data_IF_406213141622
#
_entry.id   IF_406213141622
#
_cell.length_a   1.000
_cell.length_b   1.000
_cell.length_c   1.000
_cell.angle_alpha   90.00
_cell.angle_beta   90.00
_cell.angle_gamma   90.00
#
_symmetry.space_group_name_H-M   'P 1'
#
loop_
_entity.id
_entity.type
_entity.pdbx_description
1 polymer ?
#
# COMPACT_ATOMS: atom_id res chain seq x y z
N UNK A 1 -27.38 -15.43 -24.79
CA UNK A 1 -27.80 -14.74 -23.04
C UNK A 1 -26.06 -14.02 -22.35
N UNK A 2 -26.72 -12.48 -23.04
CA UNK A 2 -25.41 -11.81 -22.74
C UNK A 2 -25.40 -11.65 -21.37
N UNK A 3 -24.00 -12.03 -20.83
CA UNK A 3 -23.70 -11.42 -19.46
C UNK A 3 -23.72 -9.86 -19.35
N UNK A 4 -24.83 -9.63 -18.43
CA UNK A 4 -24.68 -8.34 -18.05
C UNK A 4 -23.54 -7.66 -17.79
N UNK A 5 -22.45 -7.24 -17.75
CA UNK A 5 -20.76 -6.60 -17.78
C UNK A 5 -21.29 -6.00 -16.52
N UNK A 6 -20.53 -6.22 -15.16
CA UNK A 6 -20.92 -5.38 -13.82
C UNK A 6 -20.63 -4.08 -14.31
N UNK A 7 -20.93 -2.62 -14.22
CA UNK A 7 -21.04 -1.27 -14.83
C UNK A 7 -20.20 -0.85 -13.87
N UNK A 8 -19.80 -1.14 -12.39
CA UNK A 8 -18.65 -0.97 -11.66
C UNK A 8 -17.31 -1.25 -11.18
N UNK A 9 -17.31 -2.73 -12.00
CA UNK A 9 -16.45 -3.57 -11.90
C UNK A 9 -14.62 -3.10 -13.11
N UNK A 10 -13.36 -2.58 -11.76
CA UNK A 10 -12.21 -3.00 -12.83
C UNK A 10 -12.25 -4.55 -13.50
N UNK A 11 -12.01 -4.53 -14.72
CA UNK A 11 -11.19 -5.67 -15.70
C UNK A 11 -10.40 -6.38 -15.27
N UNK A 12 -10.56 -7.69 -15.15
CA UNK A 12 -8.89 -8.64 -14.94
C UNK A 12 -7.87 -7.92 -15.45
N UNK A 13 -7.87 -7.48 -16.44
CA UNK A 13 -6.54 -7.05 -17.39
C UNK A 13 -6.15 -5.46 -16.74
N UNK A 14 -7.21 -4.92 -16.72
CA UNK A 14 -6.92 -3.54 -16.25
C UNK A 14 -6.17 -3.53 -14.23
N UNK A 15 -6.91 -4.46 -13.59
CA UNK A 15 -5.64 -5.14 -12.25
C UNK A 15 -4.78 -5.37 -12.75
N UNK A 16 -4.32 -7.17 -13.58
CA UNK A 16 -3.18 -7.09 -13.90
C UNK A 16 -1.80 -6.20 -14.54
N UNK A 17 -2.89 -5.16 -15.39
CA UNK A 17 -1.53 -4.15 -15.93
C UNK A 17 -0.93 -3.32 -14.61
N UNK A 18 -1.83 -3.37 -13.55
CA UNK A 18 -1.47 -2.55 -12.38
C UNK A 18 -0.42 -3.18 -11.58
N UNK A 19 -0.60 -4.80 -11.18
CA UNK A 19 0.16 -5.15 -10.79
C UNK A 19 1.71 -5.52 -11.29
N UNK A 20 1.53 -5.95 -12.93
CA UNK A 20 2.88 -5.60 -13.72
C UNK A 20 3.60 -4.55 -13.63
N UNK A 21 2.70 -3.22 -14.13
CA UNK A 21 3.48 -1.84 -13.23
C UNK A 21 4.32 -1.96 -12.00
N UNK A 22 3.35 -2.36 -10.76
CA UNK A 22 3.95 -2.06 -9.36
C UNK A 22 5.37 -3.10 -9.08
N UNK A 23 5.57 -4.66 -10.01
CA UNK A 23 6.29 -5.20 -10.26
C UNK A 23 7.69 -4.88 -11.12
N UNK A 24 7.21 -4.09 -11.95
CA UNK A 24 8.27 -2.84 -12.78
C UNK A 24 8.92 -1.89 -11.97
N UNK A 25 8.42 -1.58 -11.20
CA UNK A 25 8.30 -0.18 -9.98
C UNK A 25 8.43 0.89 -10.29
N UNK A 26 7.93 2.10 -9.05
CA UNK A 26 8.07 3.47 -9.66
C UNK A 26 8.97 4.24 -8.31
N UNK A 27 9.97 5.37 -9.04
CA UNK A 27 10.74 6.19 -8.35
C UNK A 27 9.51 7.19 -7.43
N UNK A 28 9.55 7.30 -5.98
CA UNK A 28 8.51 7.59 -5.55
C UNK A 28 9.15 8.46 -4.55
N UNK A 29 8.73 9.83 -3.88
CA UNK A 29 9.00 10.79 -2.91
C UNK A 29 8.50 10.06 -1.63
N UNK A 30 9.44 9.41 -0.51
CA UNK A 30 8.78 9.08 0.37
C UNK A 30 8.96 9.99 1.22
N UNK A 31 7.76 10.60 2.42
CA UNK A 31 7.61 11.79 3.20
C UNK A 31 8.00 11.83 4.79
N UNK A 32 8.14 12.19 5.47
CA UNK A 32 8.76 11.99 6.80
C UNK A 32 8.03 13.50 7.99
N UNK A 33 7.67 14.03 8.61
CA UNK A 33 7.15 15.14 9.25
C UNK A 33 8.15 15.98 9.72
N UNK A 34 9.31 16.06 9.17
CA UNK A 34 10.67 17.26 9.58
C UNK A 34 11.65 17.13 8.61
N UNK A 35 11.22 16.67 7.54
CA UNK A 35 12.59 16.70 6.37
C UNK A 35 13.16 16.69 5.34
N UNK A 36 13.45 17.09 4.21
CA UNK A 36 13.19 16.71 2.83
C UNK A 36 12.82 15.30 2.42
N UNK A 37 11.96 14.66 1.78
CA UNK A 37 11.32 13.83 1.30
C UNK A 37 12.52 13.21 0.69
N UNK A 38 12.60 11.68 1.10
CA UNK A 38 13.57 10.42 0.08
C UNK A 38 13.29 9.83 -0.79
N UNK A 39 13.62 10.22 -2.01
CA UNK A 39 13.61 9.29 -3.39
C UNK A 39 13.93 7.71 -2.93
N UNK A 40 12.87 6.79 -3.54
CA UNK A 40 13.01 5.89 -3.21
C UNK A 40 12.44 4.72 -4.51
N UNK A 41 12.90 3.70 -4.97
CA UNK A 41 12.32 2.88 -5.67
C UNK A 41 11.25 1.89 -5.18
N UNK A 42 10.29 1.99 -5.63
CA UNK A 42 9.36 1.56 -4.54
C UNK A 42 9.02 0.24 -6.15
N UNK A 43 8.88 -1.43 -5.61
CA UNK A 43 8.19 -2.01 -6.56
C UNK A 43 7.90 -3.29 -5.12
N UNK A 44 6.74 -4.02 -5.99
CA UNK A 44 5.84 -5.09 -5.83
C UNK A 44 6.63 -6.42 -5.91
N UNK A 45 7.07 -7.19 -5.42
CA UNK A 45 7.71 -8.57 -5.10
C UNK A 45 7.26 -9.69 -6.21
N UNK A 46 8.18 -10.62 -6.65
CA UNK A 46 7.75 -11.53 -7.50
C UNK A 46 6.19 -12.54 -7.55
N UNK A 47 5.92 -12.79 -5.80
CA UNK A 47 4.93 -13.27 -5.40
C UNK A 47 3.71 -12.37 -5.15
N UNK A 48 4.06 -10.97 -5.35
CA UNK A 48 2.93 -10.04 -4.56
C UNK A 48 2.44 -9.84 -3.20
N UNK A 49 3.53 -10.98 -2.78
CA UNK A 49 3.20 -10.56 -1.04
C UNK A 49 3.90 -9.53 -0.41
N UNK A 50 4.52 -8.47 -1.36
CA UNK A 50 5.60 -7.91 0.10
C UNK A 50 5.61 -6.08 -1.28
N UNK A 51 5.28 -4.71 -0.44
CA UNK A 51 5.83 -3.90 -1.20
C UNK A 51 7.25 -3.50 -0.85
N UNK A 52 8.45 -3.63 -1.31
CA UNK A 52 9.86 -3.39 -1.34
C UNK A 52 10.16 -2.03 -1.93
N UNK A 53 11.38 -1.84 -1.15
CA UNK A 53 12.41 -0.36 -1.64
C UNK A 53 13.35 -0.63 -1.54
N UNK A 54 14.11 0.72 -2.21
CA UNK A 54 15.44 0.54 -2.13
C UNK A 54 15.82 1.87 -3.01
N UNK A 55 17.18 3.10 -2.71
CA UNK A 55 18.18 2.34 -1.50
C UNK A 55 17.79 2.14 -0.15
N UNK A 56 17.79 1.08 0.70
CA UNK A 56 17.51 1.38 2.08
C UNK A 56 18.60 0.36 3.13
N UNK A 57 19.25 1.20 4.36
CA UNK A 57 19.82 0.79 5.05
C UNK A 57 19.57 -0.93 5.92
N UNK A 58 18.19 -1.28 5.59
CA UNK A 58 17.43 -1.74 6.44
C UNK A 58 17.28 -3.84 5.55
N UNK A 59 18.05 -3.14 4.12
CA UNK A 59 18.06 -4.80 3.45
C UNK A 59 16.69 -5.42 3.34
N UNK A 60 16.80 -6.44 4.07
CA UNK A 60 15.53 -7.18 4.01
C UNK A 60 14.10 -6.99 4.80
N UNK A 61 14.50 -5.80 5.79
CA UNK A 61 13.68 -5.00 6.53
C UNK A 61 12.86 -3.97 5.81
N UNK A 62 12.93 -3.80 4.77
CA UNK A 62 12.94 -2.95 3.50
C UNK A 62 11.35 -3.13 2.62
N UNK A 63 10.50 -3.83 3.56
CA UNK A 63 9.24 -4.01 3.07
C UNK A 63 8.41 -4.05 3.65
N UNK A 64 7.01 -3.65 3.32
CA UNK A 64 5.86 -4.12 4.04
C UNK A 64 4.92 -5.24 3.32
N UNK A 65 4.52 -6.12 4.20
CA UNK A 65 3.92 -7.30 3.33
C UNK A 65 2.17 -6.79 3.25
N UNK A 66 1.95 -7.51 1.89
CA UNK A 66 0.37 -6.90 1.82
C UNK A 66 -0.60 -7.32 2.88
N UNK A 67 -0.54 -8.48 3.49
CA UNK A 67 -1.06 -8.74 4.67
C UNK A 67 -1.37 -8.07 6.14
N UNK A 68 -0.32 -7.19 6.21
CA UNK A 68 0.03 -6.37 7.42
C UNK A 68 -0.70 -4.35 6.60
N UNK A 69 -0.92 -4.67 5.60
CA UNK A 69 -2.15 -3.37 4.89
C UNK A 69 -3.33 -3.12 5.53
N UNK A 70 -3.87 -2.37 6.51
CA UNK A 70 -4.94 -2.08 6.94
C UNK A 70 -5.87 -1.07 6.02
N UNK A 71 -4.99 -0.30 5.23
CA UNK A 71 -5.61 1.15 4.48
C UNK A 71 -4.75 1.14 3.57
N UNK A 72 -5.16 1.89 2.41
CA UNK A 72 -4.71 2.62 1.36
C UNK A 72 -5.83 4.09 1.08
N UNK A 73 -4.71 5.09 1.49
CA UNK A 73 -5.20 6.32 1.27
C UNK A 73 -5.32 7.45 0.01
N UNK A 74 -5.82 7.91 -0.81
CA UNK A 74 -5.67 8.57 -2.17
C UNK A 74 -5.44 9.56 -1.34
N UNK A 75 -4.75 10.90 -1.85
CA UNK A 75 -4.19 12.20 -1.69
C UNK A 75 -3.61 12.36 -0.84
N UNK A 76 -3.92 13.47 0.08
CA UNK A 76 -2.84 14.53 1.46
C UNK A 76 -3.56 13.82 3.13
N UNK A 77 -4.41 12.78 3.37
CA UNK A 77 -5.20 12.59 4.10
C UNK A 77 -4.16 12.33 5.38
N UNK A 78 -2.78 11.87 5.33
CA UNK A 78 -2.54 11.64 6.45
C UNK A 78 -1.61 13.08 7.12
N UNK A 79 -1.72 12.84 8.25
CA UNK A 79 -0.92 13.86 9.56
C UNK A 79 0.51 14.42 8.77
N UNK A 80 1.39 13.48 7.75
CA UNK A 80 2.13 13.93 7.61
C UNK A 80 2.48 14.84 6.12
N UNK A 81 1.62 14.57 5.49
CA UNK A 81 1.46 16.01 4.43
C UNK A 81 0.50 17.12 4.70
N UNK A 82 -0.04 17.02 6.03
CA UNK A 82 -0.58 18.03 6.24
C UNK A 82 0.22 19.30 7.36
N UNK A 83 1.20 18.32 7.41
CA UNK A 83 2.58 19.42 7.81
C UNK A 83 3.41 19.94 6.96
N UNK A 84 2.84 19.64 5.73
CA UNK A 84 3.88 20.78 4.60
C UNK A 84 2.13 21.24 4.05
N UNK A 85 1.56 22.12 4.82
CA UNK A 85 0.55 23.31 4.26
C UNK A 85 0.86 24.41 3.01
N UNK A 86 2.41 24.50 3.16
CA UNK A 86 3.04 25.05 1.96
C UNK A 86 3.22 24.26 0.10
N UNK A 87 3.03 23.01 0.04
CA UNK A 87 3.58 22.00 -0.58
C UNK A 87 2.64 22.00 -2.02
N UNK A 88 3.54 22.04 -3.07
CA UNK A 88 3.21 22.22 -4.24
C UNK A 88 2.41 20.97 -4.64
N UNK A 89 2.23 19.70 -4.06
CA UNK A 89 2.38 18.15 -4.51
C UNK A 89 0.62 18.44 -4.66
N UNK A 90 0.74 17.69 -5.84
CA UNK A 90 -0.66 17.57 -6.77
C UNK A 90 -1.42 16.35 -5.76
N UNK A 91 -2.57 16.33 -5.26
CA UNK A 91 -3.09 15.52 -4.24
C UNK A 91 -3.41 14.15 -5.03
N UNK A 92 -3.50 14.13 -6.36
CA UNK A 92 -3.55 13.27 -7.53
C UNK A 92 -2.15 12.11 -7.58
N UNK A 93 -1.27 12.61 -7.33
CA UNK A 93 0.11 11.65 -6.96
C UNK A 93 0.38 11.34 -5.82
N UNK A 94 -0.36 12.11 -4.85
CA UNK A 94 -0.09 11.87 -3.30
C UNK A 94 -0.80 10.35 -2.99
N UNK A 95 -0.48 9.17 -2.10
CA UNK A 95 -1.44 8.19 -1.34
C UNK A 95 -0.32 7.85 -0.10
N UNK A 96 -0.94 6.83 1.39
CA UNK A 96 -0.68 6.92 1.84
C UNK A 96 -1.36 5.30 2.24
N UNK A 97 -0.08 4.66 2.57
CA UNK A 97 -0.44 2.66 3.12
C UNK A 97 -0.59 3.25 4.42
N UNK A 98 -1.29 2.50 5.08
CA UNK A 98 -1.75 2.25 6.64
C UNK A 98 -1.34 0.89 6.68
N UNK A 99 -0.23 0.64 7.93
CA UNK A 99 -0.01 -0.62 8.08
C UNK A 99 0.22 -1.18 9.35
N UNK A 100 0.45 -3.00 10.02
CA UNK A 100 0.99 -3.30 11.02
C UNK A 100 0.04 -2.81 12.37
N UNK A 101 0.42 -3.36 13.39
CA UNK A 101 -0.43 -3.09 14.62
C UNK A 101 -0.17 -1.83 15.72
N UNK A 102 0.54 -1.12 15.22
CA UNK A 102 0.08 0.61 15.44
C UNK A 102 0.08 1.49 14.28
N UNK A 103 -0.58 0.52 13.36
CA UNK A 103 -1.39 2.06 12.50
C UNK A 103 -0.25 2.94 11.97
N UNK A 104 1.16 2.17 11.17
CA UNK A 104 2.27 3.55 10.77
C UNK A 104 1.64 3.91 9.33
N UNK A 105 2.22 5.37 8.97
CA UNK A 105 2.31 5.57 7.51
C UNK A 105 3.23 5.22 7.15
N UNK A 106 2.94 4.94 5.29
CA UNK A 106 3.98 5.05 4.40
C UNK A 106 3.59 6.28 3.62
N UNK A 107 3.88 6.98 3.45
CA UNK A 107 3.45 8.82 2.79
C UNK A 107 4.07 9.11 1.66
N UNK A 108 3.72 8.92 0.24
CA UNK A 108 4.12 8.51 -0.90
C UNK A 108 4.13 10.00 -1.79
N UNK A 109 4.86 10.53 -2.54
CA UNK A 109 4.31 11.60 -3.76
C UNK A 109 4.82 10.46 -4.95
N UNK A 110 4.18 9.92 -6.02
CA UNK A 110 4.10 9.23 -6.72
C UNK A 110 4.84 10.92 -7.99
N UNK A 111 5.32 10.17 -8.98
CA UNK A 111 6.01 10.90 -10.18
C UNK A 111 4.75 11.74 -11.10
N UNK A 112 3.37 10.93 -11.26
CA UNK A 112 2.41 11.26 -11.46
C UNK A 112 0.76 10.78 -10.89
N UNK A 113 -0.22 11.40 -11.44
CA UNK A 113 -1.56 10.63 -11.11
C UNK A 113 -2.16 9.62 -11.53
N UNK A 114 -1.09 8.60 -12.45
CA UNK A 114 -1.60 7.67 -13.33
C UNK A 114 -0.88 6.41 -12.50
N UNK A 115 0.62 6.96 -12.20
CA UNK A 115 1.36 5.81 -11.13
C UNK A 115 1.12 5.94 -10.29
N UNK A 116 0.37 6.73 -9.41
CA UNK A 116 -0.23 6.99 -7.48
C UNK A 116 -1.49 5.93 -8.06
N UNK A 117 -2.73 6.60 -8.79
CA UNK A 117 -3.50 5.31 -9.35
C UNK A 117 -3.33 4.55 -9.09
N UNK A 118 -2.76 3.38 -9.96
CA UNK A 118 -1.77 2.34 -10.59
C UNK A 118 -1.75 1.57 -9.18
N UNK A 119 -0.64 2.48 -7.96
CA UNK A 119 -0.20 1.63 -6.77
C UNK A 119 -1.77 1.22 -6.34
N UNK A 120 -2.35 2.48 -5.47
CA UNK A 120 -3.62 2.45 -5.02
C UNK A 120 -4.25 1.54 -5.74
N UNK A 121 -5.05 1.18 -6.70
CA UNK A 121 -5.71 0.52 -7.57
C UNK A 121 -5.25 -1.58 -7.25
N UNK A 122 -3.56 -1.18 -7.44
CA UNK A 122 -3.14 -2.94 -7.54
C UNK A 122 -2.99 -3.29 -5.77
N UNK A 123 -2.89 -2.09 -4.71
CA UNK A 123 -2.60 -2.48 -3.14
C UNK A 123 -4.18 -3.40 -2.92
N UNK A 124 -5.26 -2.03 -3.46
CA UNK A 124 -6.90 -2.41 -2.71
C UNK A 124 -7.18 -3.58 -3.47
N UNK A 125 -6.95 -4.01 -4.60
CA UNK A 125 -7.12 -5.11 -5.27
C UNK A 125 -6.47 -6.33 -4.19
N UNK A 126 -5.53 -6.36 -4.00
CA UNK A 126 -4.02 -7.22 -3.28
C UNK A 126 -4.90 -7.49 -1.75
N UNK A 127 -5.25 -6.20 -1.46
CA UNK A 127 -6.03 -6.44 -0.05
C UNK A 127 -7.23 -7.16 0.08
N UNK A 128 -8.40 -6.69 -1.08
CA UNK A 128 -9.48 -7.70 -1.05
C UNK A 128 -9.32 -9.07 -1.39
N UNK A 129 -8.21 -9.70 -2.16
CA UNK A 129 -8.24 -10.99 -2.70
C UNK A 129 -7.38 -12.01 -1.32
N UNK A 130 -7.18 -11.24 -0.66
CA UNK A 130 -6.82 -11.97 1.17
C UNK A 130 -8.33 -12.26 2.25
N UNK A 131 -9.12 -11.32 1.68
CA UNK A 131 -10.21 -11.07 2.80
C UNK A 131 -11.22 -11.65 2.60
N UNK A 132 -11.18 -13.05 1.57
CA UNK A 132 -12.48 -13.78 2.59
C UNK A 132 -12.48 -14.84 3.01
N UNK A 133 -10.95 -15.88 2.95
CA UNK A 133 -10.73 -16.93 3.81
C UNK A 133 -9.93 -16.91 4.77
N UNK A 134 -8.85 -16.24 4.24
CA UNK A 134 -7.89 -16.24 5.07
C UNK A 134 -7.49 -14.87 6.36
N UNK A 135 -8.90 -13.71 6.50
CA UNK A 135 -8.85 -12.85 7.42
C UNK A 135 -9.42 -13.07 8.60
N UNK A 136 -10.58 -13.94 8.11
CA UNK A 136 -10.91 -14.81 9.70
C UNK A 136 -10.19 -15.49 10.27
N UNK A 137 -9.53 -16.28 9.31
CA UNK A 137 -8.42 -16.84 9.95
C UNK A 137 -7.58 -16.33 11.08
N UNK A 138 -6.75 -15.45 10.01
CA UNK A 138 -5.73 -14.86 11.35
C UNK A 138 -6.27 -13.92 12.30
N UNK A 139 -7.53 -13.24 12.34
CA UNK A 139 -8.23 -12.64 13.36
C UNK A 139 -8.50 -13.18 14.58
N UNK A 140 -8.35 -14.45 14.44
CA UNK A 140 -8.36 -16.11 15.29
C UNK A 140 -7.03 -16.36 15.98
N UNK A 141 -6.17 -16.39 14.87
CA UNK A 141 -5.21 -16.96 15.12
C UNK A 141 -3.86 -15.92 16.30
N UNK A 142 -3.99 -14.68 15.73
CA UNK A 142 -3.59 -13.40 16.44
C UNK A 142 -3.58 -13.60 18.01
N UNK A 143 -5.19 -13.84 17.95
CA UNK A 143 -5.94 -13.65 19.87
C UNK A 143 -5.55 -14.94 20.04
N UNK A 144 -5.17 -16.06 19.69
CA UNK A 144 -5.14 -17.34 20.99
C UNK A 144 -3.75 -17.49 20.79
N UNK A 145 -2.49 -16.25 20.59
CA UNK A 145 -1.28 -16.41 20.85
C UNK A 145 -1.09 -15.69 22.14
N UNK A 146 -1.69 -15.71 23.33
CA UNK A 146 -1.59 -15.09 24.27
C UNK A 146 -2.14 -16.22 25.44
N UNK A 147 -1.26 -17.03 25.77
CA UNK A 147 -1.68 -17.59 27.10
C UNK A 147 -0.38 -17.21 28.22
N UNK A 148 -0.88 -16.61 28.74
CA UNK A 148 -0.72 -16.15 30.59
C UNK A 148 -1.49 -15.51 31.26
N UNK A 149 -2.25 -15.76 32.33
CA UNK A 149 -1.80 -16.63 33.17
C UNK A 149 -2.89 -17.24 34.19
N UNK A 150 -2.89 -18.45 34.21
CA UNK A 150 -2.49 -19.04 35.70
C UNK A 150 -1.48 -19.19 36.20
N UNK A 151 -1.53 -18.97 37.91
CA UNK A 151 -0.49 -19.03 38.51
C UNK A 151 -0.94 -17.46 39.39
#
# INVERSE_FOLDING_TARGET
>A
MEEAGDPGGLSQDQVERCMSAMQAGTQMVKLRGGSKGLMRFYFLDEHRSCIRWRPSRKNEKAKISIDSIQEVSEGRQSEIFQRYPDSSFDPNCCFSIYHGSQRQSLDLVSPSGDEARTWVTGLRYLMAGISDEDSLARRQRTRDQYPWAQG
#
